data_IF_649818007341
#
_entry.id   IF_649818007341
#
_cell.length_a   1.000
_cell.length_b   1.000
_cell.length_c   1.000
_cell.angle_alpha   90.00
_cell.angle_beta   90.00
_cell.angle_gamma   90.00
#
_symmetry.space_group_name_H-M   'P 1'
#
loop_
_entity.id
_entity.type
_entity.pdbx_description
1 polymer ?
#
# COMPACT_ATOMS: atom_id res chain seq x y z
N UNK A 1 -52.72 -12.16 -54.26
CA UNK A 1 -51.68 -12.87 -53.09
C UNK A 1 -50.32 -11.91 -53.20
N UNK A 2 -50.15 -10.87 -52.51
CA UNK A 2 -49.49 -9.77 -52.02
C UNK A 2 -48.25 -10.29 -50.76
N UNK A 3 -47.55 -10.74 -51.15
CA UNK A 3 -46.50 -11.05 -49.83
C UNK A 3 -45.97 -9.76 -49.73
N UNK A 4 -46.20 -9.09 -48.42
CA UNK A 4 -45.66 -7.83 -47.95
C UNK A 4 -44.06 -8.54 -47.25
N UNK A 5 -42.64 -7.93 -48.02
CA UNK A 5 -41.46 -8.43 -46.83
C UNK A 5 -41.29 -7.47 -46.12
N UNK A 6 -41.41 -8.08 -44.93
CA UNK A 6 -40.81 -7.36 -43.60
C UNK A 6 -39.34 -7.36 -43.63
N UNK A 7 -38.16 -6.33 -43.67
CA UNK A 7 -37.09 -5.39 -43.23
C UNK A 7 -37.26 -5.23 -41.75
N UNK A 8 -36.74 -6.91 -41.22
CA UNK A 8 -36.16 -6.17 -39.93
C UNK A 8 -34.73 -6.10 -39.66
N UNK A 9 -34.90 -4.62 -39.16
CA UNK A 9 -33.93 -3.44 -38.75
C UNK A 9 -33.05 -4.46 -37.70
N UNK A 10 -31.94 -4.38 -37.34
CA UNK A 10 -31.37 -5.09 -36.52
C UNK A 10 -30.80 -3.38 -36.18
N UNK A 11 -31.42 -3.38 -34.83
CA UNK A 11 -31.01 -2.35 -34.32
C UNK A 11 -29.79 -3.00 -33.39
N UNK A 12 -28.34 -2.48 -34.24
CA UNK A 12 -27.09 -3.06 -33.17
C UNK A 12 -26.99 -2.14 -32.13
N UNK A 13 -27.16 -1.90 -31.07
CA UNK A 13 -26.68 -1.21 -29.68
C UNK A 13 -25.41 -1.30 -29.43
N UNK A 14 -24.96 -0.40 -29.72
CA UNK A 14 -23.99 -0.18 -29.25
C UNK A 14 -23.41 0.42 -27.77
N UNK A 15 -23.92 -0.47 -26.81
CA UNK A 15 -23.56 0.35 -25.65
C UNK A 15 -22.36 0.49 -25.50
N UNK A 16 -22.27 2.24 -25.45
CA UNK A 16 -20.77 2.86 -25.20
C UNK A 16 -20.81 2.16 -23.75
N UNK A 17 -20.11 1.41 -23.30
CA UNK A 17 -19.54 1.06 -22.21
C UNK A 17 -18.52 2.23 -22.13
N UNK A 18 -18.30 3.72 -21.18
CA UNK A 18 -17.46 4.20 -21.28
C UNK A 18 -16.49 4.03 -21.01
N UNK A 19 -15.31 3.25 -21.49
CA UNK A 19 -14.37 3.26 -20.77
C UNK A 19 -13.44 4.31 -19.96
N UNK A 20 -13.62 4.40 -19.33
CA UNK A 20 -13.29 5.86 -18.50
C UNK A 20 -11.52 5.05 -18.73
N UNK A 21 -10.78 5.96 -20.01
CA UNK A 21 -9.08 6.25 -19.59
C UNK A 21 -8.61 7.41 -19.15
N UNK A 22 -7.50 6.96 -18.60
CA UNK A 22 -6.79 8.16 -18.08
C UNK A 22 -5.62 7.92 -18.85
N UNK A 23 -4.96 9.24 -19.65
CA UNK A 23 -3.53 9.11 -19.60
C UNK A 23 -2.70 10.03 -18.94
N UNK A 24 -1.40 9.57 -18.75
CA UNK A 24 -0.69 10.82 -18.02
C UNK A 24 1.21 10.38 -18.37
N UNK A 25 1.48 11.47 -18.07
CA UNK A 25 3.06 11.69 -18.87
C UNK A 25 3.94 12.21 -18.02
N UNK A 26 5.07 11.95 -17.95
CA UNK A 26 6.37 12.84 -17.25
C UNK A 26 7.21 12.57 -18.31
N UNK A 27 8.42 13.09 -17.94
CA UNK A 27 9.89 13.25 -18.57
C UNK A 27 11.29 12.78 -17.41
N UNK A 28 11.95 11.96 -17.60
CA UNK A 28 13.49 11.92 -16.77
C UNK A 28 14.26 11.80 -17.85
N UNK A 29 14.99 13.05 -17.51
CA UNK A 29 16.32 13.48 -18.85
C UNK A 29 15.55 13.18 -20.28
N UNK A 30 15.59 12.30 -20.89
CA UNK A 30 15.38 12.04 -22.21
C UNK A 30 14.20 11.30 -22.65
N UNK A 31 13.87 10.65 -21.79
CA UNK A 31 13.57 9.57 -21.54
C UNK A 31 11.53 10.28 -21.19
N UNK A 32 10.76 9.82 -21.74
CA UNK A 32 9.02 10.21 -21.83
C UNK A 32 8.30 8.97 -21.34
N UNK A 33 7.65 8.67 -20.39
CA UNK A 33 7.42 7.95 -19.62
C UNK A 33 5.77 8.19 -19.73
N UNK A 34 4.89 7.43 -20.12
CA UNK A 34 3.43 7.29 -19.95
C UNK A 34 2.70 6.59 -19.40
N UNK A 35 1.26 6.40 -19.10
CA UNK A 35 0.26 5.10 -18.44
C UNK A 35 -0.45 5.82 -18.80
N UNK A 36 -0.95 4.30 -18.93
CA UNK A 36 -2.70 4.29 -20.18
C UNK A 36 -3.42 3.53 -18.82
N UNK A 37 -4.85 4.09 -18.04
CA UNK A 37 -5.17 3.11 -17.49
C UNK A 37 -6.34 2.99 -17.76
N UNK A 38 -7.53 1.91 -17.80
CA UNK A 38 -8.99 1.86 -17.98
C UNK A 38 -9.61 1.52 -17.07
N UNK A 39 -10.53 1.39 -16.44
CA UNK A 39 -11.53 0.92 -15.86
C UNK A 39 -12.58 0.22 -16.38
N UNK A 40 -12.97 -1.27 -16.29
CA UNK A 40 -13.82 -2.20 -16.55
C UNK A 40 -14.79 -2.63 -15.13
N UNK A 41 -16.09 -2.89 -15.73
CA UNK A 41 -17.12 -2.96 -14.96
C UNK A 41 -17.03 -4.91 -14.91
N UNK A 42 -16.56 -5.19 -13.55
CA UNK A 42 -16.75 -6.71 -13.33
C UNK A 42 -17.39 -7.44 -12.44
N UNK A 43 -18.02 -8.97 -12.18
CA UNK A 43 -18.29 -9.58 -11.11
C UNK A 43 -17.24 -10.50 -10.62
N UNK A 44 -17.09 -10.34 -9.74
CA UNK A 44 -16.23 -11.29 -8.73
C UNK A 44 -16.97 -12.19 -7.73
N UNK A 45 -16.04 -12.97 -7.18
CA UNK A 45 -16.97 -13.73 -5.79
C UNK A 45 -17.77 -12.97 -5.30
N UNK A 46 -17.31 -11.74 -4.79
CA UNK A 46 -17.76 -10.86 -3.74
C UNK A 46 -18.49 -9.95 -4.06
N UNK A 47 -18.91 -10.12 -5.45
CA UNK A 47 -19.78 -8.89 -5.71
C UNK A 47 -19.53 -8.39 -7.22
N UNK A 48 -20.75 -7.08 -7.23
CA UNK A 48 -19.43 -5.94 -8.25
C UNK A 48 -18.43 -5.22 -8.31
N UNK A 49 -17.76 -5.31 -9.00
CA UNK A 49 -16.39 -4.41 -8.84
C UNK A 49 -16.19 -4.30 -10.05
N UNK A 50 -14.92 -2.93 -9.98
CA UNK A 50 -14.24 -2.39 -11.24
C UNK A 50 -12.99 -3.07 -11.17
N UNK A 51 -12.67 -3.46 -12.43
CA UNK A 51 -11.07 -4.14 -12.75
C UNK A 51 -10.31 -3.09 -13.67
N UNK A 52 -9.46 -2.34 -12.55
CA UNK A 52 -8.62 -1.04 -13.11
C UNK A 52 -7.56 -1.79 -13.74
N UNK A 53 -6.67 -1.67 -15.14
CA UNK A 53 -6.03 -1.84 -15.90
C UNK A 53 -5.40 -1.01 -16.37
N UNK A 54 -3.96 -1.06 -16.19
CA UNK A 54 -3.06 0.10 -16.89
C UNK A 54 -1.71 -0.57 -17.87
N UNK A 55 -1.12 0.49 -18.42
CA UNK A 55 0.33 0.09 -19.09
C UNK A 55 1.30 0.99 -19.17
N UNK A 56 2.33 0.87 -18.91
CA UNK A 56 3.28 1.81 -19.28
C UNK A 56 4.02 1.81 -20.28
N UNK A 57 4.67 3.03 -20.80
CA UNK A 57 5.08 3.25 -22.15
C UNK A 57 6.90 4.29 -21.42
N UNK A 58 7.73 3.47 -22.39
CA UNK A 58 8.80 4.66 -22.75
C UNK A 58 9.01 4.88 -23.64
N UNK A 59 9.03 6.25 -24.07
CA UNK A 59 9.13 7.29 -25.62
C UNK A 59 7.98 5.65 -26.59
N UNK A 60 6.94 5.88 -26.30
CA UNK A 60 5.99 5.44 -27.03
C UNK A 60 6.00 3.80 -27.00
N UNK A 61 6.95 2.81 -26.60
CA UNK A 61 7.06 1.57 -26.46
C UNK A 61 6.33 1.02 -25.30
N UNK A 62 6.28 -0.09 -25.22
CA UNK A 62 5.44 -0.70 -24.12
C UNK A 62 6.38 -1.20 -23.12
N UNK A 63 6.53 -1.16 -22.04
CA UNK A 63 7.17 -1.45 -20.77
C UNK A 63 6.12 -3.04 -20.11
N UNK A 64 6.91 -3.88 -19.26
CA UNK A 64 6.50 -4.81 -18.53
C UNK A 64 6.74 -4.41 -17.10
N UNK A 65 6.27 -5.26 -16.55
CA UNK A 65 6.02 -5.28 -15.02
C UNK A 65 7.09 -6.37 -14.84
N UNK A 66 7.62 -6.18 -13.77
CA UNK A 66 8.83 -6.90 -12.75
C UNK A 66 7.86 -7.91 -12.36
N UNK A 67 6.54 -8.06 -12.22
CA UNK A 67 5.77 -8.79 -11.39
C UNK A 67 4.48 -9.39 -12.33
N UNK A 68 3.63 -9.34 -11.41
CA UNK A 68 2.46 -9.53 -12.02
C UNK A 68 1.46 -7.99 -12.14
N UNK A 69 1.64 -7.00 -12.37
CA UNK A 69 1.44 -5.78 -12.71
C UNK A 69 0.57 -5.75 -13.55
N UNK A 70 -0.01 -4.17 -13.70
CA UNK A 70 -0.99 -4.33 -14.91
C UNK A 70 -2.25 -3.99 -14.72
N UNK A 71 -2.73 -4.59 -13.62
CA UNK A 71 -3.92 -4.66 -13.20
C UNK A 71 -4.41 -4.80 -11.80
N UNK A 72 -5.03 -4.19 -11.13
CA UNK A 72 -5.69 -4.72 -9.74
C UNK A 72 -7.53 -3.81 -9.53
N UNK A 73 -8.03 -4.51 -8.53
CA UNK A 73 -9.65 -4.39 -8.52
C UNK A 73 -9.70 -3.50 -7.29
N UNK A 74 -10.68 -2.79 -7.52
CA UNK A 74 -11.88 -1.35 -7.06
C UNK A 74 -13.21 -1.70 -7.10
N UNK A 75 -13.30 -2.03 -5.14
CA UNK A 75 -15.02 -2.31 -4.59
C UNK A 75 -16.16 -1.10 -5.31
N UNK A 76 -15.28 0.27 -5.68
CA UNK A 76 -16.32 1.49 -5.95
C UNK A 76 -16.34 1.37 -7.46
N UNK A 77 -17.63 1.94 -8.60
CA UNK A 77 -17.60 2.45 -9.70
C UNK A 77 -16.75 3.86 -9.70
N UNK A 78 -16.46 4.23 -9.37
CA UNK A 78 -15.70 5.66 -9.44
C UNK A 78 -14.22 5.67 -10.42
N UNK A 79 -14.20 6.43 -11.23
CA UNK A 79 -12.97 6.59 -11.82
C UNK A 79 -11.29 6.67 -10.94
N UNK A 80 -10.12 6.01 -11.21
CA UNK A 80 -9.49 6.22 -10.60
C UNK A 80 -8.65 7.42 -10.13
N UNK A 81 -8.14 7.90 -9.36
CA UNK A 81 -7.34 9.02 -9.08
C UNK A 81 -6.12 8.57 -9.52
N UNK A 82 -4.86 9.31 -10.46
CA UNK A 82 -3.69 9.11 -10.47
C UNK A 82 -3.28 10.32 -9.90
N UNK A 83 -1.70 10.09 -9.42
CA UNK A 83 -0.87 11.01 -8.63
C UNK A 83 0.24 10.71 -9.07
N UNK A 84 1.16 11.90 -9.31
CA UNK A 84 2.56 11.84 -9.49
C UNK A 84 3.15 11.51 -8.23
N UNK A 85 3.88 10.40 -8.50
CA UNK A 85 5.50 10.11 -7.31
C UNK A 85 6.68 11.18 -7.46
N UNK A 86 6.80 12.40 -6.57
CA UNK A 86 7.56 13.21 -6.80
C UNK A 86 9.59 12.68 -6.21
N UNK A 87 9.85 12.75 -6.69
CA UNK A 87 11.38 13.33 -6.02
C UNK A 87 12.23 14.51 -6.24
N UNK A 88 13.21 14.58 -5.26
CA UNK A 88 13.55 16.42 -5.52
C UNK A 88 14.09 16.80 -6.72
N UNK A 89 14.28 15.61 -7.69
CA UNK A 89 14.63 15.80 -9.04
C UNK A 89 13.07 15.87 -10.08
N UNK A 90 12.02 15.58 -9.58
CA UNK A 90 11.02 15.87 -10.41
C UNK A 90 10.18 13.85 -10.13
N UNK A 91 9.14 13.97 -11.06
CA UNK A 91 8.52 12.97 -11.29
C UNK A 91 9.53 11.66 -11.47
N UNK A 92 8.84 10.58 -10.83
CA UNK A 92 9.78 9.56 -10.58
C UNK A 92 8.48 7.97 -10.54
N UNK A 93 7.26 7.82 -11.00
CA UNK A 93 6.42 7.70 -11.30
C UNK A 93 4.99 7.96 -10.48
N UNK A 94 4.07 6.98 -10.67
CA UNK A 94 2.69 7.12 -10.45
C UNK A 94 2.22 6.52 -9.20
N UNK A 95 1.44 6.97 -8.82
CA UNK A 95 0.32 6.35 -7.30
C UNK A 95 -1.06 6.38 -7.96
N UNK A 96 -1.71 5.10 -8.56
CA UNK A 96 -2.95 4.76 -8.79
C UNK A 96 -3.93 4.59 -7.84
N UNK A 97 -4.88 5.26 -7.34
CA UNK A 97 -5.85 5.30 -6.15
C UNK A 97 -7.02 4.65 -6.52
N UNK A 98 -7.56 3.89 -6.50
CA UNK A 98 -9.30 3.01 -6.20
C UNK A 98 -9.76 2.16 -5.04
N UNK A 99 -10.59 2.00 -4.61
CA UNK A 99 -11.04 1.42 -3.61
C UNK A 99 -10.90 0.45 -3.23
N UNK A 100 -10.41 -0.27 -2.19
CA UNK A 100 -10.37 -1.62 -1.79
C UNK A 100 -11.38 -2.38 -0.85
N UNK A 101 -11.47 -1.48 0.11
CA UNK A 101 -12.51 -1.72 1.32
C UNK A 101 -13.69 -0.86 1.05
N UNK A 102 -15.04 -1.29 0.77
CA UNK A 102 -15.96 -0.46 0.71
C UNK A 102 -17.33 -0.52 1.76
N UNK A 103 -17.19 -1.62 2.41
CA UNK A 103 -17.87 -2.14 3.60
C UNK A 103 -18.03 -0.58 4.70
N UNK A 104 -18.21 -0.73 6.17
CA UNK A 104 -18.44 -0.07 7.08
C UNK A 104 -17.13 0.72 7.14
N UNK A 105 -16.28 0.64 6.59
CA UNK A 105 -14.73 1.35 7.08
C UNK A 105 -14.36 1.50 5.22
N UNK A 106 -14.25 2.68 4.73
CA UNK A 106 -14.00 2.66 3.42
C UNK A 106 -12.49 3.06 3.84
N UNK A 107 -11.68 2.22 2.81
CA UNK A 107 -10.32 2.68 2.32
C UNK A 107 -9.70 2.24 1.15
N UNK A 108 -8.59 2.87 0.56
CA UNK A 108 -8.34 3.45 -0.84
C UNK A 108 -7.32 1.39 -0.94
N UNK A 109 -6.93 1.47 -2.39
CA UNK A 109 -6.49 0.36 -2.95
C UNK A 109 -5.36 1.22 -3.66
N UNK A 110 -3.86 1.16 -3.03
CA UNK A 110 -3.32 2.01 -4.06
C UNK A 110 -1.92 1.12 -5.16
N UNK A 111 -1.71 1.41 -6.07
CA UNK A 111 -0.85 0.82 -7.01
C UNK A 111 0.12 1.88 -7.03
N UNK A 112 0.85 1.57 -6.74
CA UNK A 112 2.40 2.32 -6.75
C UNK A 112 2.80 1.74 -8.59
N UNK A 113 3.19 2.64 -9.44
CA UNK A 113 4.03 2.24 -10.58
C UNK A 113 5.56 3.33 -10.82
N UNK A 114 6.45 2.65 -10.90
CA UNK A 114 7.84 3.36 -11.13
C UNK A 114 8.92 2.73 -12.14
N UNK A 115 8.69 3.18 -13.20
CA UNK A 115 9.97 3.19 -14.25
C UNK A 115 10.77 2.77 -13.93
N UNK A 116 11.67 1.87 -13.94
CA UNK A 116 13.18 1.00 -13.53
C UNK A 116 13.55 0.63 -14.98
N UNK A 117 15.08 1.20 -15.03
CA UNK A 117 16.15 0.73 -16.16
C UNK A 117 16.81 -0.79 -15.51
N UNK A 118 16.62 -1.89 -16.36
CA UNK A 118 17.46 -3.25 -15.59
C UNK A 118 18.49 -2.50 -15.67
N UNK A 119 20.12 -2.92 -14.47
CA UNK A 119 21.06 -3.33 -15.08
C UNK A 119 22.17 -3.88 -15.82
N UNK A 120 21.29 -5.11 -16.32
CA UNK A 120 21.55 -6.12 -17.24
C UNK A 120 20.94 -6.15 -18.72
N UNK A 121 21.15 -4.72 -19.54
CA UNK A 121 20.36 -5.05 -20.69
C UNK A 121 19.93 -3.74 -21.17
N UNK A 122 19.98 -2.51 -20.16
CA UNK A 122 18.78 -1.69 -21.20
C UNK A 122 17.54 -1.57 -20.90
N UNK A 123 16.99 -2.45 -21.20
CA UNK A 123 15.47 -3.19 -21.32
C UNK A 123 14.64 -2.46 -20.11
N UNK A 124 13.97 -1.48 -20.07
CA UNK A 124 13.13 -0.79 -19.30
C UNK A 124 12.16 -1.43 -18.68
N UNK A 125 11.86 -1.81 -17.32
CA UNK A 125 10.73 -2.17 -16.62
C UNK A 125 10.09 -1.43 -16.15
N UNK A 126 8.67 -1.63 -15.61
CA UNK A 126 8.47 -1.07 -14.28
C UNK A 126 8.01 -1.70 -12.81
N UNK A 127 8.97 -1.28 -11.83
CA UNK A 127 8.08 -1.68 -10.53
C UNK A 127 6.77 -1.43 -10.08
N UNK A 128 6.05 -2.39 -9.70
CA UNK A 128 4.47 -2.02 -8.91
C UNK A 128 4.40 -2.65 -7.31
N UNK A 129 3.77 -2.11 -6.49
CA UNK A 129 3.35 -2.33 -5.24
C UNK A 129 1.87 -1.99 -5.49
N UNK A 130 1.23 -2.94 -4.87
CA UNK A 130 -0.28 -2.93 -4.36
C UNK A 130 -0.37 -3.26 -2.79
N UNK A 131 -1.09 -2.53 -2.64
CA UNK A 131 -1.73 -1.82 -1.08
C UNK A 131 -2.58 -1.68 -0.23
N UNK A 132 -3.43 -1.86 0.59
CA UNK A 132 -4.49 -0.93 0.88
C UNK A 132 -4.02 -0.04 2.20
N UNK A 133 -4.63 1.32 2.13
CA UNK A 133 -4.47 2.19 2.78
C UNK A 133 -6.28 2.99 3.13
N UNK A 134 -5.77 2.93 4.35
CA UNK A 134 -6.97 3.71 4.97
C UNK A 134 -7.37 5.42 4.47
N UNK A 135 -6.42 6.04 4.25
CA UNK A 135 -6.87 6.84 3.22
C UNK A 135 -5.76 7.09 2.22
N UNK A 136 -5.70 8.30 1.54
CA UNK A 136 -4.69 8.41 0.10
C UNK A 136 -3.31 8.67 0.95
N UNK A 137 -2.54 7.93 0.41
CA UNK A 137 -0.64 7.91 1.03
C UNK A 137 -0.75 9.49 0.61
N UNK A 138 0.09 10.05 2.06
CA UNK A 138 1.41 11.11 2.20
C UNK A 138 2.33 10.78 1.52
N UNK A 139 3.09 11.59 0.25
CA UNK A 139 4.24 11.59 -0.85
C UNK A 139 5.22 12.39 -0.03
N UNK A 140 6.18 11.88 0.69
CA UNK A 140 7.20 12.87 0.46
C UNK A 140 8.27 12.61 -0.14
N UNK A 141 8.79 13.69 -1.59
CA UNK A 141 9.59 13.65 -1.69
C UNK A 141 11.07 13.73 -1.29
N UNK A 142 12.55 12.59 -1.72
CA UNK A 142 13.60 12.75 -0.94
C UNK A 142 14.32 13.22 -2.10
N UNK A 143 15.94 13.68 -2.05
CA UNK A 143 17.28 13.51 -2.70
C UNK A 143 17.20 12.09 -3.78
N UNK A 144 16.61 11.00 -2.87
CA UNK A 144 17.03 9.70 -3.55
C UNK A 144 16.07 9.04 -3.96
N UNK A 145 14.88 9.36 -3.88
CA UNK A 145 12.90 9.26 -4.54
C UNK A 145 12.18 9.51 -3.77
N UNK A 146 11.14 8.84 -2.93
CA UNK A 146 10.11 9.39 -2.41
C UNK A 146 9.97 7.91 -1.10
N UNK A 147 9.10 8.85 -0.12
CA UNK A 147 8.79 8.02 0.72
C UNK A 147 7.24 8.07 0.98
N UNK A 148 6.00 6.85 1.06
CA UNK A 148 4.96 6.97 1.12
C UNK A 148 4.31 6.69 2.24
N UNK A 149 4.18 7.45 3.15
CA UNK A 149 3.15 7.57 4.24
C UNK A 149 1.79 6.78 4.46
N UNK A 150 1.23 5.99 5.26
CA UNK A 150 -0.35 5.54 4.74
C UNK A 150 -0.31 5.18 6.40
N UNK A 151 -1.53 4.34 6.47
CA UNK A 151 -2.49 4.12 7.41
C UNK A 151 -3.21 2.78 7.17
N UNK A 152 -2.56 1.40 7.92
CA UNK A 152 -3.19 0.19 7.48
C UNK A 152 -4.03 0.02 8.20
N UNK A 153 -5.59 -0.59 7.97
CA UNK A 153 -6.37 -1.12 9.20
C UNK A 153 -5.91 -2.41 9.66
N UNK A 154 -5.48 -2.52 10.51
CA UNK A 154 -5.46 -3.82 11.39
C UNK A 154 -6.61 -4.22 12.46
N UNK A 155 -7.51 -5.43 11.87
CA UNK A 155 -8.61 -5.88 12.85
C UNK A 155 -8.54 -6.14 13.88
N UNK A 156 -7.45 -6.88 14.33
CA UNK A 156 -7.29 -7.20 15.56
C UNK A 156 -8.32 -8.74 15.91
N UNK A 157 -8.85 -8.90 16.84
CA UNK A 157 -9.39 -10.49 16.97
C UNK A 157 -11.14 -10.24 17.02
N UNK A 158 -11.70 -8.51 17.10
CA UNK A 158 -12.91 -8.40 17.62
C UNK A 158 -13.59 -7.76 16.06
N UNK A 159 -12.71 -7.65 15.17
CA UNK A 159 -13.06 -6.97 13.80
C UNK A 159 -13.05 -5.62 13.81
N UNK A 160 -14.34 -5.37 13.35
CA UNK A 160 -14.34 -3.59 12.54
C UNK A 160 -14.37 -2.89 13.99
N UNK A 161 -14.72 -3.96 14.90
CA UNK A 161 -15.42 -3.27 16.95
C UNK A 161 -13.03 -2.78 17.39
N UNK A 162 -12.65 -3.79 17.17
CA UNK A 162 -11.80 -3.89 17.62
C UNK A 162 -10.31 -3.34 17.14
N UNK A 163 -10.66 -2.47 15.58
CA UNK A 163 -9.57 -2.41 14.82
C UNK A 163 -8.80 -0.96 14.76
N UNK A 164 -7.94 -1.44 14.48
CA UNK A 164 -6.57 0.18 14.49
C UNK A 164 -6.07 0.70 13.38
N UNK A 165 -5.42 1.51 13.31
CA UNK A 165 -4.90 1.76 12.02
C UNK A 165 -3.41 2.07 12.24
N UNK A 166 -2.78 0.94 11.88
CA UNK A 166 -1.20 1.33 12.09
C UNK A 166 -0.30 1.95 10.84
N UNK A 167 0.41 2.71 11.26
CA UNK A 167 1.33 3.55 10.23
C UNK A 167 2.12 2.40 9.78
N UNK A 168 2.03 2.60 8.28
CA UNK A 168 3.30 2.51 7.58
C UNK A 168 4.38 3.17 6.71
N UNK A 169 4.83 2.81 6.32
CA UNK A 169 5.90 3.79 5.58
C UNK A 169 6.91 2.65 4.65
N UNK A 170 6.61 3.05 3.26
CA UNK A 170 7.46 2.52 2.35
C UNK A 170 8.75 3.51 1.59
N UNK A 171 9.56 3.03 1.17
CA UNK A 171 10.78 3.95 0.30
C UNK A 171 10.85 3.16 -0.76
N UNK A 172 10.72 4.33 -1.81
CA UNK A 172 10.84 4.59 -3.49
C UNK A 172 12.14 4.95 -2.93
N UNK A 173 13.35 3.61 -3.53
CA UNK A 173 14.75 4.16 -3.87
C UNK A 173 15.27 4.61 -5.18
N UNK A 174 15.93 5.43 -5.78
CA UNK A 174 16.55 6.19 -7.20
C UNK A 174 17.81 6.23 -7.00
N UNK A 175 18.46 4.98 -6.57
CA UNK A 175 19.87 5.12 -6.69
C UNK A 175 20.43 5.00 -8.03
N UNK A 176 21.78 5.01 -8.74
CA UNK A 176 21.98 5.48 -9.94
C UNK A 176 21.77 3.84 -10.35
N UNK A 177 20.61 3.55 -11.38
CA UNK A 177 20.37 2.29 -11.86
C UNK A 177 19.68 1.29 -11.23
N UNK A 178 19.34 1.35 -10.36
CA UNK A 178 18.82 0.45 -8.95
C UNK A 178 17.85 1.42 -8.42
N UNK A 179 16.68 1.08 -8.75
CA UNK A 179 15.41 1.42 -8.55
C UNK A 179 14.47 0.25 -7.45
N UNK A 180 13.72 0.97 -5.84
CA UNK A 180 13.22 -0.48 -5.07
C UNK A 180 12.49 0.19 -4.53
N UNK A 181 11.35 -0.39 -3.92
CA UNK A 181 10.55 -0.52 -3.08
C UNK A 181 10.33 -1.03 -2.16
N UNK A 182 10.86 -0.59 -0.77
CA UNK A 182 11.24 -1.66 0.44
C UNK A 182 10.39 -0.56 0.95
N UNK A 183 10.03 -1.65 2.50
CA UNK A 183 10.24 -1.33 3.40
C UNK A 183 10.18 -0.31 4.39
N UNK A 184 10.18 1.19 4.51
CA UNK A 184 10.68 1.72 5.58
C UNK A 184 10.40 1.79 6.85
N UNK A 185 11.56 2.57 8.27
CA UNK A 185 11.02 2.68 9.39
C UNK A 185 10.47 3.87 9.54
N UNK A 186 9.33 3.71 10.62
CA UNK A 186 8.24 4.67 10.93
C UNK A 186 9.05 5.54 11.72
N UNK A 187 9.98 5.43 12.43
CA UNK A 187 10.25 5.57 13.41
C UNK A 187 11.60 6.78 12.88
N UNK A 188 12.04 6.75 11.69
CA UNK A 188 12.48 7.71 11.13
C UNK A 188 11.69 8.41 10.75
N UNK A 189 11.56 9.92 11.28
CA UNK A 189 11.23 11.14 10.86
C UNK A 189 9.35 10.72 11.29
N UNK A 190 9.28 10.16 12.63
CA UNK A 190 8.10 10.12 13.11
C UNK A 190 6.79 11.38 12.93
N UNK A 191 7.41 12.57 12.91
CA UNK A 191 7.09 13.56 13.21
C UNK A 191 5.87 13.97 12.37
N UNK A 192 6.11 13.10 10.68
CA UNK A 192 5.08 13.34 9.58
C UNK A 192 4.21 12.70 10.35
N UNK A 193 4.04 11.70 11.27
CA UNK A 193 3.20 10.81 11.39
C UNK A 193 2.01 11.85 12.17
N UNK A 194 2.64 12.88 12.77
CA UNK A 194 2.14 13.60 13.64
C UNK A 194 1.43 14.87 12.95
N UNK A 195 1.79 15.43 11.69
CA UNK A 195 1.65 16.13 10.85
C UNK A 195 0.65 15.49 9.97
N UNK A 196 0.23 14.33 9.66
CA UNK A 196 -0.59 13.79 8.71
C UNK A 196 -1.98 13.60 9.22
N UNK A 197 -1.98 13.63 10.87
CA UNK A 197 -3.10 13.19 10.97
C UNK A 197 -3.82 14.69 11.70
N UNK A 198 -4.50 14.80 10.71
CA UNK A 198 -5.97 16.07 9.95
C UNK A 198 -6.88 15.41 11.25
N UNK A 199 -7.09 13.85 10.75
CA UNK A 199 -8.26 13.41 11.74
C UNK A 199 -7.93 13.06 13.46
N UNK A 200 -8.84 13.40 14.02
CA UNK A 200 -8.30 12.66 15.04
C UNK A 200 -8.30 11.13 15.10
N UNK A 201 -8.94 10.38 15.02
CA UNK A 201 -8.56 8.55 14.74
C UNK A 201 -7.96 8.50 14.04
N UNK A 202 -6.94 9.09 13.41
CA UNK A 202 -5.53 8.75 12.48
C UNK A 202 -4.44 9.12 13.60
N UNK A 203 -4.54 9.68 14.83
CA UNK A 203 -3.94 10.14 15.25
C UNK A 203 -2.54 9.02 15.99
N UNK A 204 -1.66 9.05 15.88
CA UNK A 204 -0.50 8.15 16.26
C UNK A 204 -1.20 7.95 18.34
N UNK A 205 -1.45 6.71 18.24
CA UNK A 205 -1.15 6.21 19.39
C UNK A 205 -0.59 5.18 20.04
N UNK A 206 -1.25 4.65 20.92
CA UNK A 206 -0.08 3.43 21.86
C UNK A 206 -0.10 2.52 21.04
N UNK A 207 -1.18 1.61 21.00
CA UNK A 207 -1.35 0.28 20.44
C UNK A 207 -1.17 0.52 19.00
N UNK A 208 -1.33 1.96 18.16
CA UNK A 208 -0.89 1.71 16.90
C UNK A 208 0.58 1.30 16.51
N UNK A 209 1.16 2.31 17.33
CA UNK A 209 2.51 2.66 17.07
C UNK A 209 3.20 1.41 17.71
N UNK A 210 2.61 1.08 18.70
CA UNK A 210 3.69 -0.55 19.24
C UNK A 210 3.10 -1.34 18.45
N UNK A 211 1.83 -1.69 18.04
CA UNK A 211 2.02 -3.08 17.04
C UNK A 211 2.37 -2.64 15.80
N UNK A 212 2.88 -1.61 15.44
CA UNK A 212 3.84 -0.96 14.07
C UNK A 212 5.23 -1.48 14.65
N UNK A 213 5.85 -1.15 15.39
CA UNK A 213 6.84 -1.43 16.15
C UNK A 213 7.04 -3.32 16.35
N UNK A 214 5.93 -4.10 16.56
CA UNK A 214 6.04 -5.47 16.78
C UNK A 214 5.56 -5.72 14.85
N UNK A 215 5.60 -5.53 14.39
CA UNK A 215 5.03 -6.15 12.93
C UNK A 215 6.83 -5.75 12.27
N UNK A 216 7.17 -4.57 12.38
CA UNK A 216 8.47 -4.45 12.11
C UNK A 216 9.66 -4.73 12.82
N UNK A 217 9.48 -5.42 13.73
CA UNK A 217 10.65 -6.07 14.46
C UNK A 217 11.68 -4.82 14.84
N UNK A 218 10.89 -3.60 15.61
CA UNK A 218 11.36 -2.28 15.59
C UNK A 218 11.34 -1.80 16.97
N UNK A 219 11.84 -2.53 18.27
CA UNK A 219 11.88 -1.88 19.68
C UNK A 219 12.20 -0.18 19.85
N UNK A 220 13.18 0.59 18.86
CA UNK A 220 12.87 2.02 19.71
C UNK A 220 11.48 2.59 19.55
N UNK A 221 10.67 1.98 18.01
CA UNK A 221 9.86 2.59 18.10
C UNK A 221 8.25 2.22 19.02
N UNK A 222 8.75 1.19 18.88
CA UNK A 222 7.53 0.16 20.63
C UNK A 222 8.11 0.78 21.66
N UNK A 223 9.50 1.82 22.04
CA UNK A 223 9.62 1.61 23.38
C UNK A 223 9.47 3.50 23.03
N UNK A 224 9.40 3.96 22.08
CA UNK A 224 8.72 5.25 21.82
C UNK A 224 7.35 5.97 22.22
N UNK A 225 6.28 4.93 21.71
CA UNK A 225 5.23 4.14 21.79
C UNK A 225 5.11 4.39 23.43
N UNK A 226 5.32 3.43 24.54
CA UNK A 226 5.15 3.52 25.76
C UNK A 226 5.51 4.74 26.48
N UNK A 227 6.58 5.02 25.87
CA UNK A 227 6.84 6.67 26.64
C UNK A 227 6.23 7.73 26.53
N UNK A 228 5.70 7.76 25.09
CA UNK A 228 5.28 8.95 24.68
C UNK A 228 3.25 8.94 24.49
N UNK A 229 3.02 7.48 24.63
CA UNK A 229 0.99 7.37 24.58
C UNK A 229 0.55 6.26 25.71
N UNK A 230 1.13 5.60 26.21
CA UNK A 230 0.96 4.56 27.03
C UNK A 230 0.24 5.14 28.35
N UNK A 231 -0.89 4.64 28.55
CA UNK A 231 -2.28 4.95 29.74
C UNK A 231 -2.46 3.86 30.13
N UNK A 232 -2.21 3.72 31.30
CA UNK A 232 -2.61 2.99 32.69
C UNK A 232 -3.98 2.25 32.18
N UNK A 233 -5.00 2.88 32.15
CA UNK A 233 -6.40 2.91 32.61
C UNK A 233 -6.80 2.39 31.02
N UNK A 234 -6.17 2.25 29.75
CA UNK A 234 -6.46 1.41 28.67
C UNK A 234 -5.86 0.40 28.58
N UNK A 235 -4.94 -0.31 29.57
CA UNK A 235 -4.44 -1.31 29.82
C UNK A 235 -5.36 -3.04 28.84
N UNK A 236 -6.57 -3.04 29.53
CA UNK A 236 -7.81 -4.03 28.78
C UNK A 236 -7.82 -3.72 27.00
N UNK A 237 -7.64 -2.61 26.41
CA UNK A 237 -7.79 -2.19 25.44
C UNK A 237 -6.49 -2.91 24.92
N UNK A 238 -5.40 -2.44 24.99
CA UNK A 238 -3.78 -3.03 24.89
C UNK A 238 -3.54 -4.25 24.30
N UNK A 239 -4.30 -5.44 25.85
CA UNK A 239 -5.06 -6.60 25.87
C UNK A 239 -5.70 -7.51 24.40
N UNK A 240 -6.06 -6.80 23.64
CA UNK A 240 -6.63 -7.14 22.21
C UNK A 240 -5.65 -7.47 21.41
N UNK A 241 -4.19 -7.32 21.55
CA UNK A 241 -3.43 -6.96 20.45
C UNK A 241 -2.10 -7.67 21.01
N UNK A 242 -2.25 -7.99 22.54
CA UNK A 242 -0.98 -8.31 23.17
C UNK A 242 -1.14 -9.41 23.95
N UNK A 243 -0.56 -10.49 24.96
CA UNK A 243 -0.48 -11.29 25.93
C UNK A 243 -1.01 -10.17 27.32
N UNK A 244 -0.48 -9.60 27.50
CA UNK A 244 -0.03 -8.29 28.82
C UNK A 244 -0.14 -7.23 28.36
N UNK A 245 -1.20 -6.34 28.31
CA UNK A 245 -0.97 -5.16 28.26
C UNK A 245 -0.48 -4.14 29.22
N UNK A 246 -0.36 -4.86 30.45
CA UNK A 246 -0.06 -3.76 31.40
C UNK A 246 1.60 -2.73 30.95
N UNK A 247 2.08 -2.28 31.92
CA UNK A 247 3.17 -1.79 31.50
C UNK A 247 4.44 -2.81 31.51
N UNK A 248 4.40 -3.37 32.84
CA UNK A 248 5.38 -4.45 32.85
C UNK A 248 5.78 -5.89 31.63
N UNK A 249 4.17 -5.71 30.90
CA UNK A 249 4.18 -6.65 30.16
C UNK A 249 4.33 -6.34 28.67
N UNK A 250 4.31 -4.95 28.10
CA UNK A 250 4.62 -4.51 26.97
C UNK A 250 6.34 -3.97 26.88
N UNK A 251 6.97 -3.83 28.32
CA UNK A 251 8.06 -3.19 28.30
C UNK A 251 8.99 -4.81 28.02
N UNK A 252 8.48 -5.65 28.42
CA UNK A 252 8.81 -7.32 28.86
C UNK A 252 9.09 -7.88 27.02
N UNK A 253 7.67 -7.37 26.25
CA UNK A 253 7.92 -7.88 25.04
C UNK A 253 8.79 -6.57 23.72
N UNK A 254 9.35 -5.53 24.61
CA UNK A 254 10.43 -4.43 23.64
C UNK A 254 11.40 -5.35 23.48
N UNK A 255 11.66 -5.92 24.78
CA UNK A 255 13.10 -6.93 25.13
C UNK A 255 12.88 -8.14 24.33
N UNK A 256 11.72 -8.62 23.97
CA UNK A 256 12.02 -9.97 23.22
C UNK A 256 11.87 -9.53 21.58
N UNK A 257 11.21 -8.30 21.46
CA UNK A 257 11.87 -7.98 20.15
C UNK A 257 13.40 -7.86 19.89
N UNK A 258 13.50 -7.12 21.21
CA UNK A 258 15.60 -6.47 20.89
C UNK A 258 16.27 -7.94 20.74
N UNK A 259 15.66 -9.08 21.61
CA UNK A 259 16.35 -10.29 21.50
C UNK A 259 16.48 -10.83 19.60
N UNK A 260 15.59 -11.11 19.70
CA UNK A 260 14.87 -11.81 17.99
C UNK A 260 15.38 -10.59 16.47
N UNK A 261 15.50 -9.16 16.78
CA UNK A 261 15.89 -8.66 16.01
C UNK A 261 17.78 -8.49 16.03
N UNK A 262 18.17 -8.78 17.06
CA UNK A 262 19.97 -9.26 17.37
C UNK A 262 20.24 -10.61 16.71
N UNK A 263 19.62 -11.27 16.98
CA UNK A 263 19.51 -13.08 16.63
C UNK A 263 19.05 -12.46 15.00
N UNK A 264 18.56 -12.07 14.51
CA UNK A 264 18.26 -12.53 13.07
C UNK A 264 19.44 -11.26 12.47
N UNK A 265 19.66 -10.27 12.66
CA UNK A 265 21.31 -9.93 12.41
C UNK A 265 22.26 -10.61 12.53
N UNK A 266 22.43 -11.14 13.85
CA UNK A 266 23.42 -11.63 13.82
C UNK A 266 23.52 -13.50 12.51
N UNK A 267 22.54 -13.95 12.40
CA UNK A 267 22.00 -14.84 11.49
C UNK A 267 21.75 -15.24 10.08
N UNK A 268 21.06 -13.59 9.76
CA UNK A 268 20.13 -13.54 8.11
C UNK A 268 20.94 -14.04 6.75
N UNK A 269 22.35 -14.19 7.02
CA UNK A 269 23.14 -14.87 6.15
C UNK A 269 23.51 -16.25 6.58
N UNK A 270 23.23 -16.90 7.63
CA UNK A 270 23.30 -18.39 8.21
C UNK A 270 22.41 -18.92 7.72
N UNK A 271 21.29 -18.98 8.34
CA UNK A 271 19.54 -18.91 8.08
C UNK A 271 18.33 -18.47 7.50
N UNK A 272 17.94 -19.20 6.83
CA UNK A 272 16.40 -18.52 6.33
C UNK A 272 15.62 -18.82 7.34
N UNK A 273 14.69 -17.08 7.54
CA UNK A 273 14.15 -16.91 8.40
C UNK A 273 12.95 -16.84 7.70
N UNK A 274 11.63 -18.45 7.84
CA UNK A 274 10.51 -18.26 7.85
C UNK A 274 9.74 -17.71 9.10
N UNK A 275 9.53 -16.54 9.23
CA UNK A 275 8.25 -16.17 10.28
C UNK A 275 6.96 -16.78 9.90
N UNK A 276 6.67 -17.26 9.68
CA UNK A 276 5.22 -17.88 9.97
C UNK A 276 4.46 -17.61 11.14
N UNK A 277 4.05 -15.96 11.33
CA UNK A 277 2.89 -15.87 12.79
C UNK A 277 1.73 -16.69 12.57
N UNK A 278 1.42 -16.80 11.75
CA UNK A 278 -0.19 -17.46 11.27
C UNK A 278 -0.45 -18.91 11.82
N UNK A 279 1.01 -19.60 12.15
CA UNK A 279 0.69 -21.17 12.60
C UNK A 279 1.18 -20.83 14.02
N UNK A 280 1.23 -20.25 15.08
CA UNK A 280 0.73 -20.18 16.42
C UNK A 280 -0.50 -20.51 16.78
N UNK A 281 -0.58 -21.96 16.64
CA UNK A 281 -1.60 -22.45 17.82
C UNK A 281 -1.99 -22.10 19.15
N UNK A 282 -2.97 -21.07 19.63
CA UNK A 282 -3.03 -21.06 20.95
C UNK A 282 -3.16 -22.33 21.70
N UNK A 283 -2.23 -22.52 22.34
CA UNK A 283 -2.57 -23.69 23.31
C UNK A 283 -2.89 -23.15 24.34
N UNK A 284 -3.96 -24.07 24.79
CA UNK A 284 -5.12 -23.58 25.58
C UNK A 284 -4.86 -23.25 27.05
#
# INVERSE_FOLDING_TARGET
MTVKSFAIAIAIFFSHLSIASIEDNFTIGEDKYSIKISSTEVTTATGQAQLIRYSVYENGQFVHSSSTGGRFFSCRKDKPAVKAIQSAQGNIGWMIVGYGICGNTLSNNIELVIPAKNLWGGKTLYLNKTFIAKETPHLIPTIEGAEVWFHQQNWGNGGTATSIFVPRKLLISKQTGNFSISKGDVFENISTLESMAKDSWLKPNFISLFVAGIEDANPPLMQYAIDKYYQKEMQTWYEVYVQDGSFTGVNSLVKQVEVIRSLYHDMKYTVSWDFDLTSAKQDK
#
